data_IF_354046367122
#
_entry.id   IF_354046367122
#
_cell.length_a   1.000
_cell.length_b   1.000
_cell.length_c   1.000
_cell.angle_alpha   90.00
_cell.angle_beta   90.00
_cell.angle_gamma   90.00
#
_symmetry.space_group_name_H-M   'P 1'
#
loop_
_entity.id
_entity.type
_entity.pdbx_description
1 polymer ?
#
# COMPACT_ATOMS: atom_id res chain seq x y z
N UNK A 1 -20.29 -28.13 6.61
CA UNK A 1 -18.95 -27.98 5.62
C UNK A 1 -18.60 -26.64 5.74
N UNK A 2 -18.05 -26.27 6.46
CA UNK A 2 -17.11 -25.21 6.64
C UNK A 2 -16.08 -24.72 6.13
N UNK A 3 -16.28 -24.14 4.97
CA UNK A 3 -15.38 -23.79 3.98
C UNK A 3 -13.91 -23.38 5.17
N UNK A 4 -12.78 -24.29 5.28
CA UNK A 4 -11.71 -24.23 5.23
C UNK A 4 -11.35 -22.86 6.53
N UNK A 5 -11.47 -23.42 7.87
CA UNK A 5 -11.16 -22.46 8.89
C UNK A 5 -10.40 -20.95 8.71
N UNK A 6 -10.80 -20.49 9.75
CA UNK A 6 -9.83 -19.32 9.43
C UNK A 6 -8.42 -19.41 10.27
N UNK A 7 -8.12 -20.70 10.38
CA UNK A 7 -6.78 -20.78 11.03
C UNK A 7 -6.14 -21.13 9.33
N UNK A 8 -6.51 -21.98 8.55
CA UNK A 8 -5.99 -22.14 7.24
C UNK A 8 -5.65 -20.89 6.27
N UNK A 9 -6.08 -19.74 6.39
CA UNK A 9 -6.30 -18.57 5.76
C UNK A 9 -5.35 -18.25 6.48
N UNK A 10 -4.71 -18.31 7.74
CA UNK A 10 -3.59 -17.69 8.40
C UNK A 10 -2.40 -18.09 8.21
N UNK A 11 -2.37 -19.60 7.78
CA UNK A 11 -1.20 -20.32 7.33
C UNK A 11 -0.76 -20.07 5.83
N UNK A 12 -2.18 -19.82 4.70
CA UNK A 12 -1.83 -19.79 3.55
C UNK A 12 -1.21 -18.26 3.21
N UNK A 13 -1.65 -17.47 4.24
CA UNK A 13 -0.99 -16.21 4.10
C UNK A 13 0.23 -15.86 4.58
N UNK A 14 0.39 -16.62 5.11
CA UNK A 14 1.98 -16.74 5.79
C UNK A 14 3.03 -17.24 4.65
N UNK A 15 2.85 -18.38 4.51
CA UNK A 15 3.26 -18.71 3.11
C UNK A 15 4.05 -17.82 1.53
N UNK A 16 2.37 -17.06 1.31
CA UNK A 16 2.36 -16.61 0.43
C UNK A 16 3.27 -15.29 0.90
N UNK A 17 3.32 -14.54 1.94
CA UNK A 17 4.50 -13.73 2.44
C UNK A 17 5.82 -14.30 2.47
N UNK A 18 6.10 -15.35 2.50
CA UNK A 18 7.48 -15.80 2.34
C UNK A 18 8.07 -15.96 0.94
N UNK A 19 7.44 -16.31 0.14
CA UNK A 19 7.40 -16.72 -1.34
C UNK A 19 7.71 -15.14 -2.30
N UNK A 20 6.49 -14.81 -1.75
CA UNK A 20 6.42 -13.06 -2.27
C UNK A 20 7.39 -11.94 -1.97
N UNK A 21 6.91 -12.24 -0.57
CA UNK A 21 7.19 -10.90 -0.18
C UNK A 21 8.85 -10.42 0.59
N UNK A 22 10.18 -11.60 0.02
CA UNK A 22 11.84 -10.92 -0.20
C UNK A 22 11.95 -10.73 -1.36
N UNK A 23 11.12 -10.02 -2.19
CA UNK A 23 11.70 -9.45 -3.61
C UNK A 23 11.00 -7.74 -3.55
N UNK A 24 10.76 -7.22 -2.82
CA UNK A 24 10.03 -5.15 -2.85
C UNK A 24 8.97 -5.63 -4.10
N UNK A 25 8.31 -6.48 -4.65
CA UNK A 25 7.31 -6.28 -5.59
C UNK A 25 6.29 -6.32 -5.71
N UNK A 26 5.66 -6.67 -4.15
CA UNK A 26 4.50 -6.46 -2.80
C UNK A 26 4.67 -5.40 -2.93
N UNK A 27 5.48 -4.43 -2.49
CA UNK A 27 5.47 -3.04 -1.92
C UNK A 27 5.40 -2.02 -3.09
N UNK A 28 5.66 -2.14 -3.96
CA UNK A 28 5.42 -1.43 -5.34
C UNK A 28 3.84 -1.12 -5.72
N UNK A 29 3.41 -2.33 -6.09
CA UNK A 29 1.64 -3.09 -6.43
C UNK A 29 1.02 -2.56 -5.39
N UNK A 30 1.46 -2.83 -3.72
CA UNK A 30 0.70 -2.52 -2.51
C UNK A 30 0.35 -0.75 -2.31
N UNK A 31 1.72 -0.05 -2.80
CA UNK A 31 1.89 1.18 -3.57
C UNK A 31 0.84 1.72 -4.50
N UNK A 32 0.76 1.22 -5.33
CA UNK A 32 -0.09 1.79 -6.68
C UNK A 32 -1.43 1.33 -6.27
N UNK A 33 -1.98 0.20 -5.61
CA UNK A 33 -2.92 0.11 -5.58
C UNK A 33 -3.79 0.75 -4.03
N UNK A 34 -3.10 1.27 -3.32
CA UNK A 34 -3.19 2.04 -2.06
C UNK A 34 -3.17 3.36 -2.45
N UNK A 35 -2.35 4.11 -3.65
CA UNK A 35 -3.07 5.43 -4.09
C UNK A 35 -4.21 5.46 -4.93
N UNK A 36 -4.19 3.87 -5.72
CA UNK A 36 -6.08 3.98 -6.65
C UNK A 36 -6.79 3.47 -5.70
N UNK A 37 -6.96 2.92 -4.62
CA UNK A 37 -8.14 2.80 -3.01
C UNK A 37 -8.11 4.15 -2.82
N UNK A 38 -6.63 5.62 -2.27
CA UNK A 38 -6.94 6.76 -1.52
C UNK A 38 -7.98 7.32 -2.22
N UNK A 39 -7.86 7.63 -3.81
CA UNK A 39 -7.85 8.44 -4.68
C UNK A 39 -9.54 8.23 -4.56
N UNK A 40 -9.90 6.96 -4.81
CA UNK A 40 -11.66 6.41 -5.01
C UNK A 40 -12.30 6.74 -3.56
N UNK A 41 -11.99 6.31 -3.06
CA UNK A 41 -12.28 7.02 -1.56
C UNK A 41 -12.47 8.48 -1.07
N UNK A 42 -11.03 8.86 -1.62
CA UNK A 42 -11.65 10.96 -2.13
C UNK A 42 -12.45 11.18 -2.25
N UNK A 43 -13.00 10.96 -3.69
CA UNK A 43 -13.35 10.92 -4.53
C UNK A 43 -14.59 10.82 -4.26
N UNK A 44 -15.03 9.75 -3.62
CA UNK A 44 -16.35 8.71 -2.82
C UNK A 44 -17.10 9.96 -1.68
N UNK A 45 -16.03 10.62 -1.13
CA UNK A 45 -15.58 11.79 -0.10
C UNK A 45 -16.37 13.26 -0.39
N UNK A 46 -15.63 13.24 -1.72
CA UNK A 46 -15.79 14.50 -2.09
C UNK A 46 -17.18 14.45 -2.58
N UNK A 47 -18.17 14.20 -2.78
CA UNK A 47 -19.48 13.57 -3.27
C UNK A 47 -20.28 13.75 -2.58
N UNK A 48 -19.52 13.12 -1.91
CA UNK A 48 -20.38 12.92 -0.06
C UNK A 48 -20.00 14.36 0.84
N UNK A 49 -19.20 14.72 0.64
CA UNK A 49 -18.32 16.19 1.38
C UNK A 49 -18.49 17.22 0.73
N UNK A 50 -19.13 17.75 -0.37
CA UNK A 50 -19.21 18.86 -1.59
C UNK A 50 -19.54 20.41 -1.28
N UNK A 51 -19.65 20.77 0.36
CA UNK A 51 -19.74 21.60 0.63
C UNK A 51 -18.41 22.27 1.46
N UNK A 52 -17.51 21.40 1.89
CA UNK A 52 -16.15 21.47 3.29
C UNK A 52 -15.13 21.26 2.92
N UNK A 53 -14.22 22.14 2.58
CA UNK A 53 -12.60 21.82 2.83
C UNK A 53 -11.92 21.78 1.55
N UNK A 54 -11.22 22.46 0.85
CA UNK A 54 -10.00 22.75 0.28
C UNK A 54 -9.05 22.30 1.07
N UNK A 55 -8.26 21.28 0.73
CA UNK A 55 -6.84 20.71 0.60
C UNK A 55 -6.17 19.67 -0.11
N UNK A 56 -5.23 20.31 -0.26
CA UNK A 56 -4.49 19.77 -1.46
C UNK A 56 -3.90 18.65 -0.75
N UNK A 57 -4.05 16.98 -0.93
CA UNK A 57 -3.10 15.61 -0.44
C UNK A 57 -1.81 15.63 -0.95
N UNK A 58 -1.22 16.22 -1.11
CA UNK A 58 0.04 16.40 -1.92
C UNK A 58 1.05 16.55 -0.70
N UNK A 59 1.62 15.44 -0.16
CA UNK A 59 2.89 15.11 -0.12
C UNK A 59 3.22 13.25 0.26
N UNK A 60 3.38 12.30 -0.44
CA UNK A 60 4.03 11.34 -0.93
C UNK A 60 5.13 11.82 -1.57
N UNK A 61 6.12 12.41 -1.28
CA UNK A 61 7.72 12.25 -1.33
C UNK A 61 7.74 11.63 -0.82
N UNK A 62 9.05 10.92 -0.27
CA UNK A 62 10.28 10.04 0.60
C UNK A 62 10.07 8.65 1.05
N UNK A 63 10.06 7.82 0.20
CA UNK A 63 10.93 6.92 1.72
C UNK A 63 11.22 5.62 0.46
N UNK A 64 12.12 5.66 -0.16
CA UNK A 64 12.93 3.98 -0.08
C UNK A 64 14.12 4.31 -1.58
N UNK A 65 15.15 4.59 -0.89
CA UNK A 65 16.46 5.13 -1.85
C UNK A 65 17.59 5.67 -0.74
N UNK A 66 17.89 4.99 0.51
CA UNK A 66 18.86 5.15 1.20
C UNK A 66 19.84 4.18 0.56
N UNK A 67 21.37 4.77 0.90
CA UNK A 67 22.15 4.25 0.75
C UNK A 67 23.23 4.01 -0.60
N UNK A 68 23.62 4.98 -1.04
CA UNK A 68 25.62 4.93 -1.24
C UNK A 68 25.91 5.64 -1.53
N UNK A 69 26.32 6.33 -0.06
CA UNK A 69 27.25 7.42 0.16
C UNK A 69 28.63 6.82 0.32
N UNK A 70 29.69 6.56 -0.56
CA UNK A 70 31.06 6.26 -0.24
C UNK A 70 31.83 6.84 -1.30
N UNK A 71 32.48 8.32 -1.04
CA UNK A 71 33.86 8.05 -1.54
C UNK A 71 34.54 8.44 -2.81
N UNK A 72 34.73 9.42 -3.33
CA UNK A 72 35.16 9.89 -4.21
C UNK A 72 35.33 11.84 -3.97
N UNK A 73 36.39 11.96 -3.04
CA UNK A 73 37.06 12.66 -2.62
C UNK A 73 38.20 12.47 -2.08
#
# INVERSE_FOLDING_TARGET
>A
MGAFSIWHWLIVLVVVLVLFGGKGKISSIMGDFGKGLKSFKKGMKEEDTAEVDDKPAQKVEDASATEKDKVKS
#
